data_IF_507480667384
#
_entry.id   IF_507480667384
#
_cell.length_a   1.000
_cell.length_b   1.000
_cell.length_c   1.000
_cell.angle_alpha   90.00
_cell.angle_beta   90.00
_cell.angle_gamma   90.00
#
_symmetry.space_group_name_H-M   'P 1'
#
loop_
_entity.id
_entity.type
_entity.pdbx_description
1 polymer ?
#
# COMPACT_ATOMS: atom_id res chain seq x y z
N UNK A 1 -12.45 -9.61 14.12
CA UNK A 1 -11.41 -9.30 13.16
C UNK A 1 -11.40 -8.82 12.25
N UNK A 2 -9.91 -8.18 11.90
CA UNK A 2 -10.17 -6.69 11.16
C UNK A 2 -9.70 -7.30 9.79
N UNK A 3 -11.06 -6.66 9.15
CA UNK A 3 -10.57 -6.96 7.10
C UNK A 3 -9.21 -5.92 6.96
N UNK A 4 -8.86 -6.55 5.96
CA UNK A 4 -7.58 -5.26 5.60
C UNK A 4 -8.27 -5.29 3.86
N UNK A 5 -8.05 -3.74 3.58
CA UNK A 5 -8.42 -3.21 2.47
C UNK A 5 -6.97 -2.72 1.38
N UNK A 6 -6.91 -3.16 0.62
CA UNK A 6 -5.71 -2.61 -0.11
C UNK A 6 -5.78 -1.40 -1.11
N UNK A 7 -4.75 -0.42 -0.38
CA UNK A 7 -4.38 1.00 -1.11
C UNK A 7 -3.50 0.87 -2.00
N UNK A 8 -4.49 2.12 -3.03
CA UNK A 8 -2.74 2.66 -3.54
C UNK A 8 -2.36 3.84 -3.34
N UNK A 9 -1.46 4.25 -2.58
CA UNK A 9 -0.92 5.74 -2.67
C UNK A 9 0.04 6.41 -3.28
N UNK A 10 -0.15 7.18 -4.13
CA UNK A 10 0.69 8.16 -4.92
C UNK A 10 1.44 8.88 -3.96
N UNK A 11 2.91 9.19 -4.32
CA UNK A 11 3.81 10.04 -3.76
C UNK A 11 4.43 10.85 -5.00
N UNK A 12 4.07 12.27 -5.10
CA UNK A 12 4.81 12.61 -6.08
C UNK A 12 5.91 13.72 -5.62
N UNK A 13 7.15 13.59 -5.39
CA UNK A 13 7.80 14.16 -4.60
C UNK A 13 9.12 14.33 -6.03
N UNK A 14 9.52 14.99 -6.88
CA UNK A 14 10.12 15.35 -7.77
C UNK A 14 11.57 15.58 -7.33
N UNK A 15 11.26 16.32 -6.27
CA UNK A 15 12.56 16.95 -5.77
C UNK A 15 12.96 15.70 -4.19
N UNK A 16 12.76 14.71 -3.72
CA UNK A 16 12.83 14.16 -2.68
C UNK A 16 14.18 13.42 -3.40
N UNK A 17 15.18 13.32 -2.13
CA UNK A 17 16.35 13.13 -2.55
C UNK A 17 16.42 11.30 -2.42
N UNK A 18 17.08 10.48 -3.26
CA UNK A 18 16.75 8.81 -2.99
C UNK A 18 17.49 8.07 -1.43
N UNK A 19 18.22 8.74 -1.02
CA UNK A 19 18.54 8.51 0.62
C UNK A 19 17.36 8.72 1.64
N UNK A 20 16.57 9.74 1.06
CA UNK A 20 15.24 10.13 1.81
C UNK A 20 14.05 8.99 1.79
N UNK A 21 13.91 8.80 0.40
CA UNK A 21 13.13 7.50 -0.30
C UNK A 21 13.38 6.47 0.81
N UNK A 22 14.72 5.69 0.71
CA UNK A 22 15.31 4.43 1.20
C UNK A 22 15.11 4.85 2.69
N UNK A 23 14.86 5.82 3.29
CA UNK A 23 14.94 5.99 4.94
C UNK A 23 13.58 6.05 5.30
N UNK A 24 12.73 6.03 4.44
CA UNK A 24 11.07 6.38 4.62
C UNK A 24 10.87 4.44 4.48
N UNK A 25 11.28 4.47 3.41
CA UNK A 25 10.69 2.51 3.47
C UNK A 25 11.41 2.02 4.47
N UNK A 26 12.54 2.05 5.22
CA UNK A 26 12.91 1.24 6.35
C UNK A 26 12.18 1.63 7.19
N UNK A 27 11.47 3.09 7.72
CA UNK A 27 11.15 3.14 8.46
C UNK A 27 9.56 2.43 8.84
N UNK A 28 8.84 2.59 7.49
CA UNK A 28 7.91 2.11 6.81
C UNK A 28 7.75 0.20 7.02
N UNK A 29 8.83 -0.33 6.94
CA UNK A 29 8.60 -1.61 6.73
C UNK A 29 8.37 -2.49 7.26
N UNK A 30 8.32 -2.21 9.02
CA UNK A 30 8.15 -2.92 10.08
C UNK A 30 7.36 -2.04 10.88
N UNK A 31 6.08 -1.76 10.26
CA UNK A 31 5.31 -0.95 11.15
C UNK A 31 3.95 -1.99 11.67
N UNK A 32 3.32 -1.70 12.57
CA UNK A 32 2.51 -2.52 13.21
C UNK A 32 1.29 -1.97 12.40
N UNK A 33 0.01 -3.15 12.28
CA UNK A 33 -1.19 -2.23 11.59
C UNK A 33 -2.01 -1.94 10.43
N UNK A 34 -0.54 -2.18 9.15
CA UNK A 34 -0.17 -2.08 8.09
C UNK A 34 0.30 -2.71 7.53
N UNK A 35 1.01 -3.21 5.91
CA UNK A 35 1.07 -3.72 5.44
C UNK A 35 2.01 -3.19 4.33
N UNK A 36 2.86 -2.83 4.26
CA UNK A 36 3.50 -2.35 2.73
C UNK A 36 3.71 -3.64 2.05
N UNK A 37 3.15 -3.99 0.60
CA UNK A 37 2.85 -4.54 -0.24
C UNK A 37 4.16 -4.85 -1.19
N UNK A 38 4.20 -3.81 -1.94
CA UNK A 38 5.26 -3.52 -3.43
C UNK A 38 5.15 -1.53 -3.52
N UNK A 39 6.19 -1.35 -4.40
CA UNK A 39 5.90 -0.30 -4.58
C UNK A 39 6.53 -0.08 -5.84
N UNK A 40 5.93 0.73 -6.97
CA UNK A 40 6.52 1.04 -7.97
C UNK A 40 6.76 2.31 -8.46
N UNK A 41 7.79 2.39 -8.79
CA UNK A 41 8.87 3.68 -8.72
C UNK A 41 9.24 4.33 -10.44
N UNK A 42 9.26 5.70 -10.30
CA UNK A 42 10.15 6.55 -11.41
C UNK A 42 10.92 7.21 -10.98
N UNK A 43 12.55 6.70 -10.68
CA UNK A 43 13.28 7.63 -9.87
C UNK A 43 13.33 9.04 -10.39
N UNK A 44 13.26 9.15 -11.77
CA UNK A 44 13.54 10.22 -12.81
C UNK A 44 12.40 11.30 -12.51
N UNK A 45 11.13 11.01 -12.28
CA UNK A 45 10.27 11.57 -12.23
C UNK A 45 10.03 12.24 -10.93
N UNK A 46 10.49 11.25 -9.74
CA UNK A 46 10.45 11.45 -8.23
C UNK A 46 8.83 11.23 -7.83
N UNK A 47 8.16 9.50 -9.03
CA UNK A 47 6.83 9.82 -8.43
C UNK A 47 7.44 7.91 -7.81
N UNK A 48 6.29 7.61 -7.14
CA UNK A 48 5.54 5.85 -6.31
C UNK A 48 4.64 6.27 -6.23
N UNK A 49 4.32 4.90 -6.34
CA UNK A 49 3.15 4.06 -6.36
C UNK A 49 3.35 2.92 -5.17
N UNK A 50 2.46 2.73 -4.25
CA UNK A 50 2.80 2.06 -3.15
C UNK A 50 1.67 1.26 -2.75
N UNK A 51 1.83 0.04 -2.92
CA UNK A 51 0.47 -0.63 -2.79
C UNK A 51 0.74 -1.12 -1.34
N UNK A 52 -0.44 -1.11 -0.31
CA UNK A 52 -0.49 -1.10 1.18
C UNK A 52 -1.80 -1.84 1.54
N UNK A 53 -2.03 -2.59 2.42
CA UNK A 53 -3.04 -3.46 3.43
C UNK A 53 -2.90 -2.38 3.92
N UNK A 54 -4.17 -2.39 4.81
CA UNK A 54 -4.45 -1.65 5.99
C UNK A 54 -6.32 -1.68 6.36
N UNK A 55 -6.50 -1.57 8.11
CA UNK A 55 -8.15 -1.50 7.92
C UNK A 55 -8.76 -0.68 7.43
N UNK A 56 -8.30 0.17 7.62
CA UNK A 56 -8.83 1.45 6.13
C UNK A 56 -7.93 2.94 5.74
N UNK A 57 -8.71 3.59 5.45
CA UNK A 57 -7.74 4.74 4.61
C UNK A 57 -7.32 5.82 5.72
N UNK A 58 -7.91 5.52 6.78
CA UNK A 58 -8.13 6.71 7.84
C UNK A 58 -6.83 6.26 8.75
N UNK A 59 -6.80 4.99 9.00
CA UNK A 59 -5.42 4.27 9.97
C UNK A 59 -3.89 4.43 8.99
N UNK A 60 -4.41 4.45 7.65
CA UNK A 60 -3.08 4.67 6.90
C UNK A 60 -2.40 6.30 6.81
N UNK A 61 -3.46 7.22 6.63
CA UNK A 61 -2.95 8.47 6.79
C UNK A 61 -2.27 8.79 8.27
N UNK A 62 -2.82 8.24 9.23
CA UNK A 62 -2.47 8.12 10.50
C UNK A 62 -1.07 7.76 10.66
N UNK A 63 -0.70 6.75 10.10
CA UNK A 63 0.48 6.20 9.96
C UNK A 63 1.92 7.32 9.15
N UNK A 64 1.04 7.39 8.26
CA UNK A 64 2.40 8.69 7.30
C UNK A 64 2.67 10.26 8.22
N UNK A 65 1.70 10.32 8.83
CA UNK A 65 1.69 11.58 9.70
C UNK A 65 2.40 11.10 10.59
N UNK A 66 2.62 10.12 11.03
CA UNK A 66 3.09 9.75 12.15
C UNK A 66 4.66 10.01 11.59
N UNK A 67 5.23 9.22 10.58
CA UNK A 67 6.46 8.45 10.13
C UNK A 67 6.79 10.45 8.89
N UNK A 68 5.87 11.15 8.96
CA UNK A 68 6.15 12.69 8.08
C UNK A 68 6.41 12.33 6.86
N UNK A 69 5.26 11.04 6.55
CA UNK A 69 5.24 10.98 5.19
C UNK A 69 4.53 11.65 4.17
N UNK A 70 4.72 12.16 3.22
CA UNK A 70 3.65 13.14 2.39
C UNK A 70 3.18 11.98 1.30
N UNK A 71 1.75 12.47 0.65
CA UNK A 71 1.38 11.27 0.04
C UNK A 71 0.45 12.53 -0.75
N UNK A 72 0.34 12.53 -2.27
CA UNK A 72 -0.90 12.81 -3.01
C UNK A 72 -2.20 12.61 -2.99
N UNK A 73 -2.20 11.27 -3.36
CA UNK A 73 -3.56 10.51 -2.95
C UNK A 73 -3.34 9.33 -2.34
N UNK A 74 -4.32 8.83 -1.86
CA UNK A 74 -4.92 7.27 -1.15
C UNK A 74 -5.85 6.69 -1.76
N UNK A 75 -6.10 5.83 -2.53
CA UNK A 75 -6.90 4.77 -3.54
C UNK A 75 -7.17 3.76 -3.19
N UNK A 76 -8.67 3.35 -2.91
CA UNK A 76 -8.53 1.62 -2.75
C UNK A 76 -8.96 0.76 -3.72
N UNK A 77 -7.77 0.09 -3.83
CA UNK A 77 -8.13 -1.02 -4.96
C UNK A 77 -8.20 -2.51 -4.76
N UNK A 78 -8.05 -3.04 -5.97
CA UNK A 78 -8.47 -4.43 -5.84
C UNK A 78 -6.98 -4.74 -6.70
N UNK A 79 -6.51 -6.19 -6.47
CA UNK A 79 -5.14 -6.26 -7.19
C UNK A 79 -5.38 -7.93 -8.31
N UNK A 80 -5.60 -7.96 -9.25
CA UNK A 80 -5.49 -9.07 -10.27
C UNK A 80 -4.57 -9.32 -11.06
N UNK A 81 -4.21 -10.31 -11.87
CA UNK A 81 -3.47 -10.86 -12.83
C UNK A 81 -4.60 -11.26 -13.81
N UNK A 82 -3.96 -11.09 -15.11
CA UNK A 82 -4.67 -11.45 -16.52
C UNK A 82 -5.29 -12.79 -16.26
N UNK A 83 -5.14 -13.64 -15.47
CA UNK A 83 -5.41 -14.79 -15.55
C UNK A 83 -6.37 -14.73 -14.63
N UNK A 84 -7.11 -14.10 -13.92
CA UNK A 84 -8.04 -13.96 -13.10
C UNK A 84 -9.36 -12.44 -13.06
N UNK A 85 -10.20 -13.59 -14.08
CA UNK A 85 -11.37 -12.62 -14.05
C UNK A 85 -12.74 -13.44 -14.18
N UNK A 86 -13.73 -12.76 -13.78
CA UNK A 86 -15.28 -12.66 -13.73
C UNK A 86 -15.05 -13.50 -12.69
N UNK A 87 -15.82 -15.09 -12.43
CA UNK A 87 -15.90 -15.75 -11.63
C UNK A 87 -14.44 -16.02 -10.77
N UNK A 88 -13.69 -16.81 -11.20
CA UNK A 88 -12.17 -16.54 -10.76
C UNK A 88 -11.59 -15.95 -9.82
N UNK A 89 -11.90 -14.74 -10.39
CA UNK A 89 -11.67 -13.44 -9.70
C UNK A 89 -12.10 -13.36 -8.16
N UNK A 90 -13.37 -13.31 -8.49
CA UNK A 90 -14.27 -13.33 -7.26
C UNK A 90 -13.64 -14.76 -5.84
N UNK A 91 -13.37 -15.72 -6.46
CA UNK A 91 -12.88 -16.54 -5.39
C UNK A 91 -11.71 -16.43 -5.25
N UNK A 92 -10.75 -15.75 -6.02
CA UNK A 92 -9.47 -15.11 -5.44
C UNK A 92 -9.83 -14.12 -4.82
N UNK A 93 -10.71 -12.96 -4.83
CA UNK A 93 -10.98 -11.92 -3.52
C UNK A 93 -11.01 -12.76 -1.91
N UNK A 94 -12.08 -13.67 -2.31
CA UNK A 94 -12.76 -14.83 -1.04
C UNK A 94 -11.08 -15.34 -0.27
N UNK A 95 -10.39 -15.39 -0.97
CA UNK A 95 -8.95 -16.41 -0.75
C UNK A 95 -8.28 -15.19 -0.09
N UNK A 96 -8.04 -14.07 -0.46
CA UNK A 96 -7.15 -13.12 -0.05
C UNK A 96 -8.01 -12.50 1.37
N UNK A 97 -9.23 -12.44 1.45
CA UNK A 97 -9.71 -11.72 3.13
C UNK A 97 -9.59 -12.93 4.25
N UNK A 98 -9.90 -14.55 3.39
CA UNK A 98 -9.42 -15.22 4.68
C UNK A 98 -8.10 -15.30 5.00
N UNK A 99 -6.57 -14.87 4.13
CA UNK A 99 -5.45 -14.71 4.58
C UNK A 99 -5.58 -13.50 5.11
N UNK A 100 -5.82 -12.89 4.91
CA UNK A 100 -5.60 -11.31 5.63
C UNK A 100 -6.40 -11.61 7.14
N UNK A 101 -7.34 -12.00 7.47
CA UNK A 101 -7.91 -12.34 8.57
C UNK A 101 -7.23 -13.07 9.43
N UNK A 102 -6.08 -14.12 8.86
CA UNK A 102 -5.37 -14.62 9.89
C UNK A 102 -3.67 -14.35 9.76
N UNK A 103 -3.19 -12.90 8.71
CA UNK A 103 -2.66 -12.90 8.97
C UNK A 103 -1.93 -11.74 10.16
N UNK A 104 -3.23 -10.91 10.09
CA UNK A 104 -3.48 -9.68 11.22
C UNK A 104 -4.60 -9.91 12.12
#
# INVERSE_FOLDING_TARGET
MAHTTKFMVVHNDPHISWTEVERNWRALANIEFAAWVRTFFNKKEGVRYCLWQAADEKKLRSIFDEFNVSWDSILEVEETTPDLWGRQWKEHLEKEKKADTLAF
#
